data_IF_369711440074
#
_entry.id   IF_369711440074
#
_cell.length_a   1.000
_cell.length_b   1.000
_cell.length_c   1.000
_cell.angle_alpha   90.00
_cell.angle_beta   90.00
_cell.angle_gamma   90.00
#
_symmetry.space_group_name_H-M   'P 1'
#
loop_
_entity.id
_entity.type
_entity.pdbx_description
1 polymer ?
#
# COMPACT_ATOMS: atom_id res chain seq x y z
N UNK A 1 11.96 -14.18 30.47
CA UNK A 1 12.37 -13.10 29.11
C UNK A 1 12.10 -13.31 28.22
N UNK A 2 10.47 -12.65 27.87
CA UNK A 2 9.91 -12.72 26.73
C UNK A 2 11.01 -12.08 25.29
N UNK A 3 11.62 -12.71 24.89
CA UNK A 3 11.88 -12.44 23.41
C UNK A 3 10.78 -11.67 22.51
N UNK A 4 10.99 -10.47 22.35
CA UNK A 4 9.96 -10.23 21.39
C UNK A 4 9.87 -11.00 19.88
N UNK A 5 8.99 -11.65 19.53
CA UNK A 5 9.00 -12.08 18.18
C UNK A 5 8.87 -11.28 17.01
N UNK A 6 9.99 -11.14 16.29
CA UNK A 6 10.05 -9.95 15.24
C UNK A 6 8.49 -10.38 14.28
N UNK A 7 7.73 -10.02 14.20
CA UNK A 7 6.34 -10.48 13.36
C UNK A 7 6.57 -10.08 11.72
N UNK A 8 7.47 -8.60 11.49
CA UNK A 8 7.40 -8.46 10.00
C UNK A 8 8.61 -8.30 9.43
N UNK A 9 9.04 -8.91 8.69
CA UNK A 9 10.55 -9.02 8.22
C UNK A 9 10.62 -8.15 6.18
N UNK A 10 11.53 -7.48 6.23
CA UNK A 10 12.00 -6.69 5.22
C UNK A 10 11.60 -8.02 3.74
N UNK A 11 10.79 -7.67 3.12
CA UNK A 11 10.66 -8.44 1.70
C UNK A 11 11.60 -7.77 0.76
N UNK A 12 11.28 -7.24 -0.06
CA UNK A 12 12.11 -6.40 -1.28
C UNK A 12 12.39 -4.64 -1.16
N UNK A 13 14.00 -3.89 -1.13
CA UNK A 13 13.46 -3.07 -1.30
C UNK A 13 12.98 -2.40 -3.18
N UNK A 14 12.35 -1.23 -2.63
CA UNK A 14 11.78 -0.98 -4.18
C UNK A 14 12.76 0.42 -4.64
N UNK A 15 13.40 1.21 -3.90
CA UNK A 15 14.42 2.11 -3.71
C UNK A 15 13.39 3.70 -4.32
N UNK A 16 13.18 4.30 -5.16
CA UNK A 16 13.09 5.92 -5.20
C UNK A 16 11.96 5.73 -5.95
N UNK A 17 10.82 5.94 -5.67
CA UNK A 17 9.68 6.38 -6.53
C UNK A 17 10.10 8.08 -6.42
N UNK A 18 9.13 8.95 -7.57
CA UNK A 18 9.28 10.12 -7.57
C UNK A 18 7.71 10.82 -7.59
N UNK A 19 7.58 11.73 -7.05
CA UNK A 19 5.73 12.19 -7.26
C UNK A 19 6.07 12.96 -8.90
N UNK A 20 5.21 12.83 -9.80
CA UNK A 20 4.99 13.47 -10.98
C UNK A 20 4.27 14.69 -10.95
N UNK A 21 4.25 15.17 -11.81
CA UNK A 21 3.33 16.58 -11.65
C UNK A 21 1.94 16.14 -12.09
N UNK A 22 1.01 17.13 -11.23
CA UNK A 22 -0.53 16.39 -11.04
C UNK A 22 -0.85 14.89 -10.69
N UNK A 23 0.23 14.35 -10.04
CA UNK A 23 -0.51 12.69 -9.77
C UNK A 23 -2.35 12.58 -9.37
N UNK A 24 -2.65 12.47 -9.64
CA UNK A 24 -4.56 12.40 -9.06
C UNK A 24 -4.15 10.93 -9.40
N UNK A 25 -5.53 10.00 -9.22
CA UNK A 25 -5.80 8.46 -8.80
C UNK A 25 -6.96 8.49 -10.39
N UNK A 26 -7.90 9.72 -10.34
CA UNK A 26 -8.62 9.76 -11.73
C UNK A 26 -7.72 9.70 -13.20
N UNK A 27 -6.45 10.15 -12.75
CA UNK A 27 -5.22 10.08 -14.26
C UNK A 27 -5.28 8.91 -14.68
N UNK A 28 -4.68 8.35 -13.08
CA UNK A 28 -4.03 7.01 -13.02
C UNK A 28 -5.01 5.77 -13.32
N UNK A 29 -5.99 6.17 -12.98
CA UNK A 29 -7.06 5.16 -13.44
C UNK A 29 -8.01 4.91 -14.66
N UNK A 30 -7.24 6.54 -15.67
CA UNK A 30 -7.61 6.35 -16.76
C UNK A 30 -6.50 6.00 -17.69
N UNK A 31 -5.53 5.84 -17.12
CA UNK A 31 -4.31 5.50 -18.12
C UNK A 31 -4.48 4.21 -17.63
N UNK A 32 -4.11 3.39 -16.73
CA UNK A 32 -3.97 1.95 -16.66
C UNK A 32 -4.72 1.34 -16.35
N UNK A 33 -5.77 1.03 -16.33
CA UNK A 33 -7.15 0.47 -15.59
C UNK A 33 -7.07 -1.01 -16.98
N UNK A 34 -6.83 -0.54 -17.71
CA UNK A 34 -6.74 -1.94 -19.00
C UNK A 34 -5.30 -2.57 -18.93
N UNK A 35 -4.72 -2.49 -17.53
CA UNK A 35 -3.33 -3.26 -17.65
C UNK A 35 -3.29 -4.27 -16.25
N UNK A 36 -4.78 -4.24 -15.72
CA UNK A 36 -5.42 -4.59 -14.47
C UNK A 36 -6.30 -5.70 -15.36
N UNK A 37 -6.32 -7.02 -14.37
CA UNK A 37 -7.48 -7.85 -14.39
C UNK A 37 -8.55 -7.26 -13.46
N UNK A 38 -8.30 -7.02 -12.41
CA UNK A 38 -9.12 -6.34 -11.93
C UNK A 38 -9.09 -5.01 -11.41
N UNK A 39 -9.78 -3.58 -11.51
CA UNK A 39 -9.40 -2.51 -10.94
C UNK A 39 -10.60 -2.49 -10.57
N UNK A 40 -10.65 -1.83 -9.10
CA UNK A 40 -11.85 -1.35 -8.22
C UNK A 40 -11.89 -0.22 -8.25
N UNK A 41 -13.04 0.36 -8.80
CA UNK A 41 -13.53 1.74 -9.06
C UNK A 41 -13.62 2.39 -7.84
N UNK A 42 -14.00 2.18 -6.95
CA UNK A 42 -13.56 2.41 -5.11
C UNK A 42 -12.79 3.41 -5.40
N UNK A 43 -11.76 3.31 -5.74
CA UNK A 43 -10.20 3.76 -5.65
C UNK A 43 -9.91 4.96 -6.69
N UNK A 44 -10.53 5.81 -6.11
CA UNK A 44 -10.95 7.24 -6.97
C UNK A 44 -10.43 8.69 -5.96
N UNK A 45 -10.17 9.43 -6.75
CA UNK A 45 -9.88 10.99 -5.55
C UNK A 45 -10.86 11.07 -4.98
N UNK A 46 -12.52 10.65 -4.82
CA UNK A 46 -13.35 11.09 -4.23
C UNK A 46 -13.55 10.36 -3.16
N UNK A 47 -13.14 8.89 -3.02
CA UNK A 47 -13.22 8.69 -2.32
C UNK A 47 -12.15 8.46 -0.84
N UNK A 48 -10.28 8.40 -1.71
CA UNK A 48 -9.46 8.76 -1.05
C UNK A 48 -9.10 10.25 -0.93
N UNK A 49 -9.60 11.45 -1.16
CA UNK A 49 -9.73 12.26 -0.83
C UNK A 49 -9.08 13.42 0.34
N UNK A 50 -8.33 12.57 1.16
CA UNK A 50 -7.82 12.98 2.41
C UNK A 50 -6.97 12.05 3.11
N UNK A 51 -5.50 11.56 2.40
CA UNK A 51 -4.91 11.05 2.99
C UNK A 51 -4.28 11.02 4.42
N UNK A 52 -3.13 10.34 5.32
CA UNK A 52 -2.74 11.19 6.22
C UNK A 52 -1.34 12.06 5.50
N UNK A 53 -0.88 12.00 4.65
CA UNK A 53 0.29 12.55 3.73
C UNK A 53 0.07 12.84 2.53
N UNK A 54 -0.54 13.94 2.17
CA UNK A 54 -0.65 14.50 0.61
C UNK A 54 0.70 14.38 -0.04
N UNK A 55 0.89 13.83 -0.78
CA UNK A 55 2.06 14.02 -1.88
C UNK A 55 2.00 15.11 -2.68
N UNK A 56 3.31 16.16 -3.06
CA UNK A 56 3.25 17.15 -3.37
C UNK A 56 4.64 16.35 -5.04
N UNK A 57 4.02 17.42 -5.99
CA UNK A 57 4.94 17.03 -7.29
C UNK A 57 6.41 16.95 -7.01
N UNK A 58 7.57 16.23 -7.18
CA UNK A 58 8.68 16.54 -7.23
C UNK A 58 9.05 15.75 -6.05
N UNK A 59 8.45 15.27 -4.66
CA UNK A 59 8.29 14.87 -3.54
C UNK A 59 9.27 13.03 -4.09
N UNK A 60 10.12 12.62 -3.22
CA UNK A 60 11.13 11.61 -3.20
C UNK A 60 10.84 10.59 -2.51
N UNK A 61 10.54 9.37 -2.43
CA UNK A 61 10.18 8.59 -1.04
C UNK A 61 10.62 6.92 -1.32
N UNK A 62 11.36 6.64 -0.15
CA UNK A 62 11.88 5.32 -0.41
C UNK A 62 10.46 4.18 -0.37
N UNK A 63 10.78 3.25 -1.06
CA UNK A 63 10.02 2.68 -0.33
C UNK A 63 10.37 0.89 -0.38
N UNK A 64 9.76 0.44 0.59
CA UNK A 64 10.17 -0.82 1.04
C UNK A 64 8.74 -1.94 1.09
N UNK A 65 9.01 -3.39 0.67
CA UNK A 65 7.34 -4.28 1.28
C UNK A 65 8.33 -4.61 2.41
N UNK A 66 7.40 -5.55 3.17
CA UNK A 66 7.47 -5.87 4.44
C UNK A 66 6.38 -7.24 4.52
N UNK A 67 6.90 -8.34 4.53
CA UNK A 67 5.65 -9.68 4.47
C UNK A 67 5.74 -10.02 6.31
N UNK A 68 4.76 -10.71 6.85
CA UNK A 68 4.57 -11.34 8.01
C UNK A 68 5.93 -12.60 7.66
N UNK A 69 6.15 -12.91 9.47
CA UNK A 69 7.14 -14.63 9.30
C UNK A 69 6.36 -15.21 10.56
N UNK A 70 5.63 -14.58 11.10
CA UNK A 70 4.25 -15.75 12.49
C UNK A 70 3.71 -16.17 11.16
N UNK A 71 3.26 -17.61 11.89
CA UNK A 71 2.34 -18.43 11.79
C UNK A 71 0.41 -17.77 11.75
N UNK A 72 0.78 -17.14 12.78
CA UNK A 72 -0.96 -16.38 12.74
C UNK A 72 -0.69 -15.15 12.19
N UNK A 73 -2.37 -15.17 11.66
CA UNK A 73 -2.86 -14.11 10.94
C UNK A 73 -2.49 -12.44 11.54
N UNK A 74 -2.13 -11.41 11.05
CA UNK A 74 -2.38 -10.19 11.27
C UNK A 74 -2.73 -9.22 11.18
N UNK A 75 -3.07 -7.74 12.13
CA UNK A 75 -3.92 -6.58 11.60
C UNK A 75 -3.46 -5.78 11.00
N UNK A 76 -4.43 -4.73 10.21
CA UNK A 76 -4.06 -3.90 9.68
C UNK A 76 -3.21 -2.76 11.16
N UNK A 77 -3.91 -2.87 12.06
CA UNK A 77 -3.39 -1.80 13.00
C UNK A 77 -2.12 -2.45 13.28
N UNK A 78 -1.34 -3.66 13.60
CA UNK A 78 -0.31 -3.80 13.61
C UNK A 78 0.66 -3.62 12.63
N UNK A 79 0.51 -3.69 11.45
CA UNK A 79 1.49 -3.26 10.43
C UNK A 79 1.30 -2.19 10.66
N UNK A 80 0.02 -1.02 10.47
CA UNK A 80 0.73 0.41 10.89
C UNK A 80 1.51 0.32 12.04
N UNK A 81 1.23 0.36 12.65
CA UNK A 81 2.27 0.13 14.41
C UNK A 81 3.47 0.08 13.99
N UNK A 82 3.56 -0.91 13.26
CA UNK A 82 5.30 -1.25 12.72
C UNK A 82 5.41 -0.40 12.07
N UNK A 83 5.12 0.33 10.93
CA UNK A 83 5.41 0.88 10.13
C UNK A 83 5.84 2.61 10.95
N UNK A 84 4.91 3.35 12.15
CA UNK A 84 5.06 4.15 12.85
C UNK A 84 6.32 4.17 13.77
N UNK A 85 6.94 2.78 13.42
CA UNK A 85 8.03 3.14 14.68
C UNK A 85 9.50 3.28 13.50
N UNK A 86 8.81 3.09 12.52
CA UNK A 86 10.19 3.36 11.18
C UNK A 86 10.24 4.82 11.14
N UNK A 87 11.29 5.16 11.28
CA UNK A 87 11.85 6.45 10.79
C UNK A 87 11.61 7.05 9.47
N UNK A 88 10.99 8.32 9.33
CA UNK A 88 10.68 9.04 8.39
C UNK A 88 9.46 8.41 7.28
N UNK A 89 8.62 7.20 8.37
CA UNK A 89 7.73 6.57 7.79
C UNK A 89 6.48 8.06 6.91
N UNK A 90 5.56 7.93 6.17
CA UNK A 90 4.89 8.52 5.65
C UNK A 90 3.76 7.50 5.47
N UNK A 91 2.18 8.20 5.90
CA UNK A 91 1.19 7.47 4.90
C UNK A 91 0.38 7.57 3.99
N UNK A 92 0.15 7.54 2.72
CA UNK A 92 0.06 7.29 1.41
C UNK A 92 -1.00 6.98 0.65
N UNK A 93 -1.95 5.95 1.36
CA UNK A 93 -3.22 5.20 0.95
C UNK A 93 -2.73 4.84 -0.44
N UNK A 94 -4.07 5.30 -1.27
CA UNK A 94 -4.28 5.06 -2.51
C UNK A 94 -2.87 5.44 -3.35
N UNK A 95 -2.38 6.74 -2.83
CA UNK A 95 -1.64 7.95 -4.12
C UNK A 95 0.19 6.98 -4.25
N UNK A 96 -0.04 6.00 -2.78
CA UNK A 96 1.41 5.31 -2.78
C UNK A 96 1.38 4.24 -3.36
N UNK A 97 0.25 3.50 -3.27
CA UNK A 97 -0.42 1.99 -4.45
C UNK A 97 0.20 2.58 -5.85
N UNK A 98 -0.32 3.59 -6.62
CA UNK A 98 -0.35 4.09 -7.71
C UNK A 98 0.84 4.45 -8.27
N UNK A 99 1.66 4.61 -7.35
CA UNK A 99 2.90 5.44 -7.70
C UNK A 99 3.68 3.71 -7.87
N UNK A 100 3.73 3.02 -7.09
CA UNK A 100 4.45 1.68 -6.97
C UNK A 100 4.01 1.10 -8.01
N UNK A 101 2.75 1.42 -8.62
CA UNK A 101 2.37 0.68 -10.30
C UNK A 101 3.01 1.04 -11.23
N UNK A 102 2.76 2.35 -11.04
CA UNK A 102 3.62 3.03 -12.43
C UNK A 102 5.10 2.95 -12.15
N UNK A 103 5.91 2.75 -11.66
CA UNK A 103 7.23 2.78 -11.36
C UNK A 103 8.27 1.52 -11.07
N UNK A 104 7.60 1.11 -10.28
CA UNK A 104 8.40 -0.22 -9.53
C UNK A 104 7.95 -1.38 -9.89
N UNK A 105 6.01 -1.96 -10.37
CA UNK A 105 5.11 -3.22 -9.83
C UNK A 105 6.17 -4.59 -10.93
N UNK A 106 7.14 -4.43 -11.55
CA UNK A 106 8.25 -5.33 -11.96
C UNK A 106 8.80 -6.34 -11.14
N UNK A 107 9.09 -5.11 -9.77
CA UNK A 107 10.32 -5.09 -9.22
C UNK A 107 9.54 -5.93 -7.80
N UNK A 108 8.16 -6.34 -7.53
CA UNK A 108 7.32 -6.71 -6.77
C UNK A 108 7.52 -8.50 -6.70
N UNK A 109 7.93 -9.29 -5.83
CA UNK A 109 7.37 -10.64 -5.70
C UNK A 109 5.93 -10.80 -6.16
N UNK A 110 5.57 -12.14 -6.56
CA UNK A 110 4.47 -12.52 -7.38
C UNK A 110 3.80 -13.54 -6.47
N UNK A 111 2.50 -13.43 -6.50
CA UNK A 111 1.75 -14.26 -5.59
C UNK A 111 1.08 -13.55 -4.39
N UNK A 112 1.52 -11.82 -3.98
CA UNK A 112 1.03 -11.51 -2.76
C UNK A 112 0.16 -10.07 -2.70
N UNK A 113 -0.27 -10.24 -2.24
CA UNK A 113 -1.34 -8.77 -1.63
C UNK A 113 -0.50 -7.67 -1.23
N UNK A 114 -0.28 -6.33 -1.75
CA UNK A 114 0.87 -5.23 -1.28
C UNK A 114 0.17 -4.33 -1.18
N UNK A 115 -0.29 -4.36 0.68
CA UNK A 115 -1.14 -3.39 0.93
C UNK A 115 -0.69 -1.84 1.16
N UNK A 116 -0.79 -0.56 0.52
CA UNK A 116 -0.70 0.39 1.31
C UNK A 116 -1.60 1.24 2.16
N UNK A 117 -0.87 1.51 3.23
CA UNK A 117 -1.72 1.93 4.56
C UNK A 117 -1.80 3.36 4.61
N UNK A 118 -2.74 3.45 5.27
CA UNK A 118 -3.55 4.83 6.14
C UNK A 118 -3.69 4.18 7.25
N UNK A 119 -4.25 6.09 8.21
CA UNK A 119 -4.88 5.77 9.03
C UNK A 119 -6.12 5.08 8.73
N UNK A 120 -6.78 4.40 9.47
CA UNK A 120 -7.75 3.51 9.51
C UNK A 120 -9.22 4.75 8.96
N UNK A 121 -9.00 6.14 9.84
CA UNK A 121 -10.18 7.08 9.57
C UNK A 121 -9.74 8.03 8.49
N UNK A 122 -9.13 7.64 7.75
CA UNK A 122 -8.33 8.21 6.52
C UNK A 122 -8.87 7.35 5.35
N UNK A 123 -9.18 6.06 5.59
CA UNK A 123 -9.30 5.33 4.31
C UNK A 123 -10.95 5.33 4.16
N UNK A 124 -11.26 5.43 2.91
CA UNK A 124 -13.12 5.32 2.76
C UNK A 124 -13.57 3.94 3.14
N UNK A 125 -14.80 4.21 3.94
CA UNK A 125 -15.63 3.34 4.52
C UNK A 125 -16.36 3.40 3.50
N UNK A 126 -16.84 1.69 2.97
CA UNK A 126 -17.40 1.27 2.32
C UNK A 126 -18.88 1.11 3.08
N UNK A 127 -20.27 0.40 1.86
CA UNK A 127 -21.83 0.53 2.78
C UNK A 127 -21.59 -0.65 3.42
N UNK A 128 -20.54 -1.50 3.78
CA UNK A 128 -20.83 -2.59 4.37
C UNK A 128 -20.48 -2.28 5.59
N UNK A 129 -19.50 -0.55 6.01
CA UNK A 129 -19.12 -0.36 6.96
C UNK A 129 -17.35 -1.05 6.94
N UNK A 130 -16.90 -1.18 5.84
CA UNK A 130 -15.27 -1.62 5.93
C UNK A 130 -14.15 -0.63 5.30
N UNK A 131 -13.22 -0.28 6.13
CA UNK A 131 -12.40 0.58 5.65
C UNK A 131 -11.44 0.17 4.31
N UNK A 132 -11.81 0.66 3.64
CA UNK A 132 -11.10 0.19 1.99
C UNK A 132 -9.21 0.28 2.09
N UNK A 133 -8.52 -0.58 2.79
CA UNK A 133 -7.18 -0.65 2.38
C UNK A 133 -6.63 -0.58 0.52
N UNK A 134 -6.01 0.03 -0.08
CA UNK A 134 -5.64 -0.31 -1.57
C UNK A 134 -4.62 -0.99 -1.37
N UNK A 135 -5.07 -2.01 -2.06
CA UNK A 135 -4.07 -3.46 -2.97
C UNK A 135 -3.61 -3.45 -4.03
N UNK A 136 -2.02 -3.44 -4.20
CA UNK A 136 -1.72 -3.94 -5.60
C UNK A 136 -1.13 -5.46 -5.34
N UNK A 137 -2.02 -6.22 -5.84
CA UNK A 137 -1.88 -7.58 -6.53
C UNK A 137 -1.09 -8.30 -7.40
N UNK A 138 0.21 -9.05 -6.84
CA UNK A 138 0.96 -9.31 -8.38
C UNK A 138 0.43 -10.90 -8.19
N UNK A 139 -0.70 -11.25 -9.16
CA UNK A 139 -1.25 -12.39 -9.65
C UNK A 139 0.35 -13.35 -9.74
N UNK A 140 0.27 -15.03 -9.32
CA UNK A 140 1.40 -15.47 -10.05
C UNK A 140 1.79 -15.56 -11.08
N UNK A 141 0.73 -15.41 -12.30
CA UNK A 141 0.90 -15.53 -13.68
C UNK A 141 1.93 -14.14 -14.48
N UNK A 142 1.76 -13.23 -13.17
CA UNK A 142 2.35 -11.77 -13.10
C UNK A 142 1.51 -10.65 -13.89
N UNK A 143 0.12 -10.83 -13.81
CA UNK A 143 -0.60 -10.07 -14.13
C UNK A 143 -0.89 -9.46 -12.86
N UNK A 144 -1.82 -8.08 -12.45
CA UNK A 144 -1.61 -7.47 -11.27
C UNK A 144 -3.46 -7.44 -11.43
N UNK A 145 -3.69 -6.88 -10.05
CA UNK A 145 -4.96 -6.25 -9.55
C UNK A 145 -4.84 -4.88 -9.19
N UNK A 146 -5.67 -4.27 -8.79
CA UNK A 146 -5.35 -3.35 -8.23
C UNK A 146 -6.99 -3.03 -7.06
N UNK A 147 -6.99 -3.56 -5.88
CA UNK A 147 -8.26 -3.69 -5.00
C UNK A 147 -8.04 -2.90 -3.98
N UNK A 148 -9.58 -3.34 -3.11
CA UNK A 148 -9.65 -2.83 -1.40
C UNK A 148 -9.60 -4.19 -0.98
N UNK A 149 -9.07 -4.03 -0.07
CA UNK A 149 -8.90 -5.09 1.29
C UNK A 149 -9.73 -4.46 2.31
N UNK A 150 -10.16 -5.23 3.54
CA UNK A 150 -10.65 -4.72 4.37
C UNK A 150 -9.81 -4.55 5.74
N UNK A 151 -10.08 -3.09 6.14
CA UNK A 151 -8.84 -2.77 7.44
C UNK A 151 -9.44 -3.85 8.29
N UNK A 152 -10.00 -4.08 9.15
CA UNK A 152 -10.82 -4.79 9.68
C UNK A 152 -10.47 -6.42 9.97
N UNK A 153 -10.50 -6.76 8.89
CA UNK A 153 -9.78 -8.08 8.63
C UNK A 153 -8.49 -8.63 9.05
N UNK A 154 -8.18 -9.85 9.50
CA UNK A 154 -7.29 -10.71 9.96
C UNK A 154 -6.61 -10.84 8.13
N UNK A 155 -5.20 -10.68 8.13
CA UNK A 155 -4.17 -10.62 7.16
C UNK A 155 -3.48 -11.84 7.02
N UNK A 156 -3.62 -13.11 6.38
CA UNK A 156 -2.93 -14.38 6.54
C UNK A 156 -1.09 -13.63 5.70
N UNK A 157 -0.36 -14.92 5.44
CA UNK A 157 0.60 -14.85 4.99
C UNK A 157 0.79 -14.38 3.56
N UNK A 158 -0.31 -14.45 2.49
CA UNK A 158 -0.20 -13.82 1.16
C UNK A 158 -0.74 -12.69 1.36
N UNK A 159 -0.50 -11.48 2.34
CA UNK A 159 -0.51 -10.25 2.74
C UNK A 159 1.24 -10.10 2.73
N UNK A 160 1.37 -9.19 1.76
CA UNK A 160 2.42 -7.91 2.39
C UNK A 160 2.17 -6.74 2.73
N UNK A 161 2.90 -6.04 2.96
CA UNK A 161 2.66 -4.45 2.90
C UNK A 161 3.73 -3.33 2.90
N UNK A 162 3.62 -2.26 2.24
CA UNK A 162 4.09 -1.04 1.47
C UNK A 162 4.78 -0.06 2.55
N UNK A 163 6.09 0.35 2.65
CA UNK A 163 6.12 1.54 3.73
C UNK A 163 6.78 2.24 2.86
N UNK A 164 6.49 3.39 3.19
CA UNK A 164 7.52 4.61 2.56
C UNK A 164 7.87 5.09 3.26
N UNK A 165 9.10 6.37 2.68
CA UNK A 165 9.94 7.17 3.99
C UNK A 165 10.24 8.33 3.16
N UNK A 166 9.68 9.29 3.95
CA UNK A 166 9.96 10.99 3.00
C UNK A 166 11.37 10.70 3.25
N UNK A 167 12.01 11.13 1.74
CA UNK A 167 13.15 11.48 1.83
C UNK A 167 13.93 13.07 2.23
N UNK A 168 13.16 13.77 1.95
CA UNK A 168 13.33 15.19 2.16
C UNK A 168 13.94 15.79 3.95
N UNK A 169 14.16 14.68 4.71
CA UNK A 169 14.77 15.17 5.90
C UNK A 169 15.87 15.64 5.75
#
# INVERSE_FOLDING_TARGET
MNVAIEKFVPLVDLGVITVPEDHRLATFGRENRGQFFHYEEAINDKNFSNPTHVLKSGDKLGVHAFRQVVPSATTSEERLEFCRKQKGNVFVGAQGASLVFKQKRNQLPRGLWYGSLDQRERLWRDTRGCYGVPNLIVLRSGDFDFDLGCFEHPLDDGYAFLLFRDLAG
#
